data_IF_825140446317
#
_entry.id   IF_825140446317
#
_cell.length_a   1.000
_cell.length_b   1.000
_cell.length_c   1.000
_cell.angle_alpha   90.00
_cell.angle_beta   90.00
_cell.angle_gamma   90.00
#
_symmetry.space_group_name_H-M   'P 1'
#
loop_
_entity.id
_entity.type
_entity.pdbx_description
1 polymer ?
#
# COMPACT_ATOMS: atom_id res chain seq x y z
N UNK A 1 -3.48 8.35 5.93
CA UNK A 1 -4.59 7.98 4.82
C UNK A 1 -5.92 8.28 5.61
N UNK A 2 -6.67 9.15 5.19
CA UNK A 2 -8.13 9.44 5.71
C UNK A 2 -9.33 9.02 4.97
N UNK A 3 -8.81 8.09 4.09
CA UNK A 3 -9.76 6.70 3.31
C UNK A 3 -10.85 8.04 2.06
N UNK A 4 -10.19 8.89 1.76
CA UNK A 4 -11.06 10.29 0.37
C UNK A 4 -10.72 9.55 -1.02
N UNK A 5 -10.20 8.54 -0.86
CA UNK A 5 -10.85 7.84 -2.46
C UNK A 5 -10.30 8.75 -3.93
N UNK A 6 -9.60 10.26 -3.23
CA UNK A 6 -8.95 11.36 -4.53
C UNK A 6 -7.37 10.29 -5.00
N UNK A 7 -6.93 9.85 -4.13
CA UNK A 7 -5.64 8.91 -5.32
C UNK A 7 -6.16 7.57 -5.90
N UNK A 8 -7.18 7.25 -6.09
CA UNK A 8 -7.98 5.81 -6.77
C UNK A 8 -8.67 6.68 -8.28
N UNK A 9 -9.10 7.82 -8.10
CA UNK A 9 -10.19 8.53 -9.09
C UNK A 9 -8.59 9.28 -10.13
N UNK A 10 -7.54 9.17 -9.43
CA UNK A 10 -6.17 9.93 -10.63
C UNK A 10 -5.44 8.91 -11.08
N UNK A 11 -5.34 7.56 -10.29
CA UNK A 11 -4.68 6.62 -11.15
C UNK A 11 -5.23 6.13 -12.18
N UNK A 12 -4.66 6.24 -13.34
CA UNK A 12 -5.10 5.10 -14.64
C UNK A 12 -5.08 3.75 -14.56
N UNK A 13 -4.37 3.25 -13.63
CA UNK A 13 -4.81 1.88 -13.40
C UNK A 13 -5.90 1.47 -12.22
N UNK A 14 -5.85 2.19 -11.29
CA UNK A 14 -6.75 1.92 -10.49
C UNK A 14 -5.85 1.51 -9.16
N UNK A 15 -4.33 1.49 -9.52
CA UNK A 15 -3.48 1.45 -9.20
C UNK A 15 -3.16 1.69 -7.30
N UNK A 16 -3.93 3.10 -7.65
CA UNK A 16 -3.44 4.15 -6.12
C UNK A 16 -4.30 3.21 -4.65
N UNK A 17 -5.10 2.31 -5.08
CA UNK A 17 -5.18 1.62 -3.82
C UNK A 17 -3.93 1.29 -2.90
N UNK A 18 -2.97 1.13 -3.40
CA UNK A 18 -1.41 0.91 -3.44
C UNK A 18 -1.19 1.87 -2.41
N UNK A 19 -1.71 3.04 -2.35
CA UNK A 19 -1.35 3.97 -1.64
C UNK A 19 -2.15 4.11 -0.63
N UNK A 20 -3.57 4.04 -0.58
CA UNK A 20 -4.61 3.68 0.68
C UNK A 20 -3.93 2.44 1.19
N UNK A 21 -3.66 1.06 0.87
CA UNK A 21 -3.42 0.18 1.63
C UNK A 21 -1.52 0.14 2.20
N UNK A 22 -0.96 0.75 1.07
CA UNK A 22 0.32 1.41 2.00
C UNK A 22 0.45 2.73 2.97
N UNK A 23 -0.23 2.98 3.13
CA UNK A 23 -0.61 4.33 4.11
C UNK A 23 -0.52 3.25 5.09
N UNK A 24 -1.65 2.73 5.11
CA UNK A 24 -2.21 2.06 6.22
C UNK A 24 -1.46 1.08 6.76
N UNK A 25 -0.58 0.24 5.86
CA UNK A 25 0.42 -0.79 6.07
C UNK A 25 1.65 -0.25 7.04
N UNK A 26 2.09 0.89 6.14
CA UNK A 26 3.21 1.67 6.94
C UNK A 26 2.52 2.30 8.15
N UNK A 27 1.25 2.80 8.96
CA UNK A 27 1.12 3.12 9.97
C UNK A 27 0.88 2.34 11.07
N UNK A 28 0.45 0.63 10.42
CA UNK A 28 0.16 0.03 11.68
C UNK A 28 1.84 -0.70 11.66
N UNK A 29 2.86 -0.98 10.50
CA UNK A 29 3.92 -1.58 10.99
C UNK A 29 4.84 -0.09 11.64
N UNK A 30 4.43 0.81 11.63
CA UNK A 30 5.32 1.91 12.69
C UNK A 30 5.41 1.18 13.88
N UNK A 31 3.57 0.69 14.63
CA UNK A 31 2.90 0.80 16.03
C UNK A 31 3.63 -0.53 16.42
N UNK A 32 4.74 -0.49 17.61
CA UNK A 32 5.08 -1.80 18.56
C UNK A 32 3.93 -2.91 17.85
N UNK A 33 2.85 -3.11 18.28
CA UNK A 33 1.92 -3.95 18.39
C UNK A 33 1.82 -4.63 17.28
N UNK A 34 1.99 -3.66 16.07
CA UNK A 34 1.72 -4.47 14.92
C UNK A 34 2.57 -5.18 13.94
N UNK A 35 3.86 -5.15 14.96
CA UNK A 35 5.22 -6.16 13.82
C UNK A 35 4.75 -7.69 14.16
N UNK A 36 4.45 -8.05 14.93
CA UNK A 36 4.06 -9.56 14.94
C UNK A 36 3.53 -10.30 13.97
N UNK A 37 2.33 -9.62 13.24
CA UNK A 37 1.51 -9.44 12.10
C UNK A 37 1.50 -8.89 10.81
N UNK A 38 2.67 -7.95 10.90
CA UNK A 38 3.05 -7.63 9.66
C UNK A 38 2.72 -7.80 8.58
N UNK A 39 4.17 -9.09 8.38
CA UNK A 39 4.16 -10.09 7.33
C UNK A 39 3.08 -10.74 7.12
N UNK A 40 2.40 -11.55 7.65
CA UNK A 40 0.90 -11.95 7.57
C UNK A 40 -0.79 -11.15 6.91
N UNK A 41 -0.17 -9.70 7.71
CA UNK A 41 -1.39 -8.70 6.89
C UNK A 41 -0.60 -7.78 5.77
N UNK A 42 0.88 -7.75 5.09
CA UNK A 42 1.29 -7.64 4.15
C UNK A 42 1.14 -8.41 3.15
N UNK A 43 0.51 -9.92 3.23
CA UNK A 43 0.32 -10.98 2.42
C UNK A 43 -1.05 -11.15 2.02
N UNK A 44 -1.52 -11.00 3.23
CA UNK A 44 -2.98 -11.00 3.17
C UNK A 44 -3.77 -9.73 2.31
N UNK A 45 -3.62 -8.60 2.75
CA UNK A 45 -4.13 -7.39 1.87
C UNK A 45 -3.59 -7.37 0.39
N UNK A 46 -2.29 -8.09 -0.08
CA UNK A 46 -1.74 -8.12 -1.22
C UNK A 46 -3.16 -8.99 -2.02
N UNK A 47 -3.27 -10.06 -1.36
CA UNK A 47 -4.24 -11.03 -1.81
C UNK A 47 -5.75 -10.90 -2.32
N UNK A 48 -5.85 -10.08 -1.55
CA UNK A 48 -7.05 -9.52 -1.46
C UNK A 48 -7.20 -7.88 -2.51
N UNK A 49 -6.24 -7.32 -2.88
CA UNK A 49 -5.94 -6.38 -4.32
C UNK A 49 -5.83 -6.91 -5.30
N UNK A 50 -4.90 -8.03 -5.58
CA UNK A 50 -5.28 -9.19 -6.35
C UNK A 50 -6.62 -9.69 -6.95
N UNK A 51 -7.32 -10.14 -6.04
CA UNK A 51 -8.75 -10.36 -6.10
C UNK A 51 -9.46 -9.51 -5.98
N UNK A 52 -9.60 -7.98 -6.16
CA UNK A 52 -10.08 -6.77 -6.38
C UNK A 52 -9.49 -6.56 -7.61
N UNK A 53 -8.74 -7.08 -8.70
CA UNK A 53 -8.22 -6.86 -9.75
C UNK A 53 -7.46 -5.42 -9.80
N UNK A 54 -6.88 -4.99 -8.89
CA UNK A 54 -6.74 -3.71 -8.46
C UNK A 54 -5.13 -4.02 -9.70
N UNK A 55 -4.61 -3.03 -10.29
CA UNK A 55 -3.80 -2.98 -11.51
C UNK A 55 -2.31 -2.63 -10.83
N UNK A 56 -1.05 -2.98 -11.25
CA UNK A 56 0.32 -2.20 -10.70
C UNK A 56 1.03 -1.04 -11.11
N UNK A 57 1.58 -0.75 -10.27
CA UNK A 57 1.76 0.78 -10.19
C UNK A 57 2.66 0.93 -11.28
N UNK A 58 2.54 2.08 -12.12
CA UNK A 58 3.86 2.23 -13.06
C UNK A 58 4.59 3.57 -12.64
N UNK A 59 4.36 4.26 -11.48
CA UNK A 59 5.22 5.30 -10.83
C UNK A 59 4.80 6.19 -10.93
N UNK A 60 3.98 6.57 -11.58
CA UNK A 60 3.62 7.62 -12.28
C UNK A 60 3.08 9.47 -11.30
N UNK A 61 3.33 8.98 -9.92
CA UNK A 61 3.06 9.81 -8.80
C UNK A 61 1.73 10.71 -9.27
N UNK A 62 0.82 10.64 -9.52
CA UNK A 62 -0.08 11.27 -9.52
C UNK A 62 -0.99 11.27 -8.44
N UNK A 63 -1.23 10.64 -7.85
CA UNK A 63 -1.75 9.97 -6.06
C UNK A 63 -0.85 10.80 -5.43
N UNK A 64 0.16 10.94 -5.01
CA UNK A 64 0.69 11.92 -4.22
C UNK A 64 0.16 13.55 -4.42
N UNK A 65 0.38 14.02 -5.68
CA UNK A 65 -0.18 15.07 -5.83
C UNK A 65 -1.80 15.35 -5.49
N UNK A 66 -2.76 14.37 -5.96
CA UNK A 66 -3.53 14.66 -5.55
C UNK A 66 -4.27 14.25 -4.01
N UNK A 67 -3.25 14.12 -3.15
CA UNK A 67 -3.87 13.58 -1.90
C UNK A 67 -3.87 14.90 -1.01
N UNK A 68 -5.14 15.55 0.06
CA UNK A 68 -5.72 16.48 0.59
C UNK A 68 -4.47 16.28 1.81
N UNK A 69 -3.86 14.99 1.81
CA UNK A 69 -2.88 14.99 3.23
C UNK A 69 -1.25 14.78 2.46
N UNK A 70 -1.26 15.22 1.64
CA UNK A 70 0.14 14.71 0.99
C UNK A 70 1.17 13.47 1.30
N UNK A 71 0.41 12.35 1.04
CA UNK A 71 0.75 11.04 1.31
C UNK A 71 1.96 10.47 0.69
N UNK A 72 3.18 10.97 0.72
CA UNK A 72 4.53 10.49 -0.04
C UNK A 72 4.23 9.19 -0.56
N UNK A 73 5.06 9.16 -1.45
CA UNK A 73 5.15 7.49 -2.74
C UNK A 73 5.79 6.90 -1.81
N UNK A 74 6.93 6.80 -0.94
CA UNK A 74 7.86 5.99 0.06
C UNK A 74 7.28 5.29 0.63
N UNK A 75 5.76 5.41 0.71
CA UNK A 75 4.53 4.51 1.57
C UNK A 75 4.36 2.80 0.60
N UNK A 76 4.08 3.42 -0.81
CA UNK A 76 4.37 2.22 -1.65
C UNK A 76 5.37 1.44 -1.65
N UNK A 77 6.54 1.68 -1.50
CA UNK A 77 8.01 1.54 -1.49
C UNK A 77 8.20 0.65 -0.28
N UNK A 78 7.93 1.56 0.73
CA UNK A 78 8.02 0.80 2.07
C UNK A 78 7.12 -0.52 2.00
N UNK A 79 5.85 -0.95 1.29
CA UNK A 79 4.89 -2.15 1.54
C UNK A 79 5.87 -3.23 1.07
N UNK A 80 6.24 -2.73 -0.67
CA UNK A 80 6.59 -3.61 -1.94
C UNK A 80 8.18 -4.36 -1.10
N UNK A 81 8.85 -3.83 -0.34
CA UNK A 81 9.66 -4.23 0.97
C UNK A 81 9.05 -5.06 1.80
N UNK A 82 8.24 -5.04 2.50
CA UNK A 82 7.63 -5.76 3.61
C UNK A 82 7.26 -6.56 2.77
N UNK A 83 6.00 -7.06 1.61
CA UNK A 83 5.46 -7.78 0.96
C UNK A 83 6.99 -8.32 0.39
N UNK A 84 7.87 -8.07 -0.15
CA UNK A 84 9.10 -8.96 -0.05
C UNK A 84 9.49 -9.63 0.82
N UNK A 85 9.67 -9.20 1.74
CA UNK A 85 10.32 -9.63 3.24
C UNK A 85 9.63 -10.66 3.71
N UNK A 86 8.04 -10.60 3.90
CA UNK A 86 7.01 -11.63 4.10
C UNK A 86 7.55 -13.10 3.46
N UNK A 87 7.31 -12.53 2.02
CA UNK A 87 7.33 -13.24 0.73
C UNK A 87 8.85 -14.69 1.27
N UNK A 88 10.01 -13.70 1.01
CA UNK A 88 11.11 -14.87 1.65
C UNK A 88 11.05 -15.38 2.63
N UNK A 89 10.51 -14.90 4.11
CA UNK A 89 10.41 -15.16 5.11
C UNK A 89 9.46 -16.78 4.87
N UNK A 90 8.16 -16.60 4.21
CA UNK A 90 7.22 -17.79 4.02
C UNK A 90 7.90 -18.68 3.15
N UNK A 91 9.38 -19.04 2.64
CA UNK A 91 9.86 -19.95 1.74
C UNK A 91 10.99 -20.81 2.82
#
# INVERSE_FOLDING_TARGET
CIACGACVAACKNASASFVLFSAKISHLALLPQGQAEQDERALSMVAQMDAESFGACTNTGACSAACPVEISLENIARMNREYMRASIKRR
#
